data_IF_613298031234
#
_entry.id   IF_613298031234
#
_cell.length_a   1.000
_cell.length_b   1.000
_cell.length_c   1.000
_cell.angle_alpha   90.00
_cell.angle_beta   90.00
_cell.angle_gamma   90.00
#
_symmetry.space_group_name_H-M   'P 1'
#
loop_
_entity.id
_entity.type
_entity.pdbx_description
1 polymer ?
#
# COMPACT_ATOMS: atom_id res chain seq x y z
N UNK A 1 12.29 -0.59 -12.81
CA UNK A 1 10.42 -0.75 -13.57
C UNK A 1 11.10 -0.76 -15.20
N UNK A 2 11.23 -1.97 -16.12
CA UNK A 2 11.40 -1.73 -17.32
C UNK A 2 10.80 -2.43 -18.61
N UNK A 3 10.60 -1.51 -19.74
CA UNK A 3 9.82 -2.36 -20.58
C UNK A 3 10.59 -3.17 -21.45
N UNK A 4 10.11 -4.12 -22.24
CA UNK A 4 10.66 -4.64 -23.36
C UNK A 4 9.41 -5.13 -24.39
N UNK A 5 9.75 -4.78 -25.51
CA UNK A 5 8.79 -5.06 -26.49
C UNK A 5 8.31 -6.76 -26.99
N UNK A 6 8.05 -7.14 -26.89
CA UNK A 6 7.38 -8.55 -27.51
C UNK A 6 6.68 -8.25 -28.38
N UNK A 7 6.79 -9.34 -29.26
CA UNK A 7 5.93 -9.03 -31.13
C UNK A 7 4.41 -8.32 -30.87
N UNK A 8 4.16 -7.81 -31.68
CA UNK A 8 2.79 -7.28 -31.55
C UNK A 8 2.73 -5.97 -30.67
N UNK A 9 2.08 -4.98 -30.58
CA UNK A 9 1.79 -3.51 -30.11
C UNK A 9 1.84 -4.19 -28.33
N UNK A 10 2.15 -5.24 -27.63
CA UNK A 10 2.21 -5.49 -26.38
C UNK A 10 3.46 -5.07 -26.04
N UNK A 11 3.74 -4.17 -24.89
CA UNK A 11 4.18 -4.21 -23.80
C UNK A 11 4.48 -4.88 -22.41
N UNK A 12 5.16 -5.81 -22.02
CA UNK A 12 5.92 -6.45 -21.50
C UNK A 12 6.25 -5.79 -20.12
N UNK A 13 5.42 -5.38 -19.17
CA UNK A 13 6.45 -4.89 -18.13
C UNK A 13 6.89 -6.32 -16.90
N UNK A 14 7.85 -5.28 -16.78
CA UNK A 14 9.09 -6.12 -16.09
C UNK A 14 9.61 -5.14 -14.28
N UNK A 15 10.06 -6.33 -13.41
CA UNK A 15 11.17 -5.57 -12.30
C UNK A 15 12.17 -6.05 -12.33
N UNK A 16 13.42 -5.22 -12.76
CA UNK A 16 14.56 -5.15 -12.32
C UNK A 16 14.77 -4.95 -10.75
N UNK A 17 15.43 -6.69 -10.34
CA UNK A 17 15.58 -6.78 -8.76
C UNK A 17 17.40 -7.22 -9.03
N UNK A 18 17.71 -6.22 -7.92
CA UNK A 18 19.25 -6.60 -7.45
C UNK A 18 19.40 -7.11 -6.09
N UNK A 19 19.40 -8.53 -6.32
CA UNK A 19 20.08 -9.28 -4.93
C UNK A 19 21.53 -8.55 -4.35
N UNK A 20 21.46 -7.79 -2.82
CA UNK A 20 22.77 -7.48 -2.59
C UNK A 20 23.58 -8.33 -1.60
N UNK A 21 23.78 -9.43 -2.52
CA UNK A 21 24.23 -10.42 -1.67
C UNK A 21 25.81 -10.45 -2.39
N UNK A 22 26.52 -11.72 -1.74
CA UNK A 22 27.91 -11.28 -2.17
C UNK A 22 28.58 -11.88 -4.10
N UNK A 23 27.59 -11.63 -4.38
CA UNK A 23 27.44 -12.22 -6.02
C UNK A 23 26.48 -11.54 -6.92
N UNK A 24 26.27 -10.23 -6.50
CA UNK A 24 25.26 -8.87 -7.08
C UNK A 24 24.86 -9.49 -8.35
N UNK A 25 23.54 -10.50 -7.73
CA UNK A 25 22.82 -11.01 -9.24
C UNK A 25 21.54 -9.67 -9.79
N UNK A 26 21.57 -9.65 -11.00
CA UNK A 26 20.49 -8.57 -11.25
C UNK A 26 19.49 -10.01 -12.16
N UNK A 27 18.13 -9.45 -11.57
CA UNK A 27 17.06 -10.52 -12.45
C UNK A 27 16.05 -9.95 -12.86
N UNK A 28 15.74 -10.08 -13.96
CA UNK A 28 14.13 -9.23 -14.77
C UNK A 28 13.65 -10.35 -14.53
N UNK A 29 12.10 -9.58 -13.85
CA UNK A 29 10.97 -10.43 -13.48
C UNK A 29 9.83 -10.00 -14.38
N UNK A 30 8.84 -10.83 -15.10
CA UNK A 30 8.56 -10.22 -15.66
C UNK A 30 6.93 -10.47 -14.78
N UNK A 31 5.80 -8.94 -15.46
CA UNK A 31 5.03 -8.86 -14.70
C UNK A 31 3.38 -9.50 -15.41
N UNK A 32 3.20 -10.51 -14.76
CA UNK A 32 1.72 -10.96 -15.07
C UNK A 32 0.85 -9.77 -15.59
N UNK A 33 0.66 -8.87 -15.44
CA UNK A 33 -0.58 -7.60 -15.20
C UNK A 33 0.17 -6.53 -16.40
N UNK A 34 -0.53 -6.39 -17.81
CA UNK A 34 -0.37 -5.55 -18.63
C UNK A 34 -1.48 -4.19 -17.90
N UNK A 35 -0.76 -3.04 -17.61
CA UNK A 35 -1.05 -1.79 -17.83
C UNK A 35 -1.34 -0.58 -18.88
N UNK A 36 -1.82 0.54 -19.33
CA UNK A 36 -1.43 1.26 -19.69
C UNK A 36 -0.84 2.53 -18.80
N UNK A 37 0.26 2.84 -18.67
CA UNK A 37 0.95 3.49 -17.88
C UNK A 37 0.96 5.17 -18.13
N UNK A 38 0.17 5.57 -19.37
CA UNK A 38 0.21 7.17 -19.77
C UNK A 38 -1.01 8.10 -18.89
N UNK A 39 -1.75 6.79 -17.39
CA UNK A 39 -1.89 7.26 -16.90
C UNK A 39 -2.53 6.63 -15.90
N UNK A 40 -1.24 6.08 -14.71
CA UNK A 40 -1.43 5.50 -13.98
C UNK A 40 -0.23 5.99 -12.38
N UNK A 41 -1.09 5.57 -11.40
CA UNK A 41 0.31 6.27 -10.30
C UNK A 41 0.44 5.18 -9.40
N UNK A 42 1.40 4.97 -9.16
CA UNK A 42 1.86 4.08 -8.63
C UNK A 42 2.15 4.33 -6.42
N UNK A 43 1.41 2.97 -5.89
CA UNK A 43 1.97 3.22 -4.47
C UNK A 43 2.30 2.39 -4.23
N UNK A 44 3.36 2.12 -3.48
CA UNK A 44 4.28 0.74 -2.82
C UNK A 44 3.78 0.58 -1.25
N UNK A 45 4.52 -0.69 -1.27
CA UNK A 45 4.28 -0.72 0.46
C UNK A 45 5.80 -2.24 0.02
N UNK A 46 6.59 -2.49 1.10
CA UNK A 46 7.31 -3.51 1.66
C UNK A 46 6.94 -4.04 2.69
N UNK A 47 6.46 -5.62 2.74
CA UNK A 47 5.77 -6.02 3.79
C UNK A 47 7.00 -7.39 4.13
N UNK A 48 7.74 -7.48 4.76
CA UNK A 48 8.52 -8.77 4.76
C UNK A 48 9.30 -8.53 3.94
N UNK A 49 9.20 -10.10 2.79
CA UNK A 49 10.27 -10.26 1.59
C UNK A 49 9.21 -10.21 0.51
N UNK A 50 8.09 -9.18 0.66
CA UNK A 50 7.13 -9.06 -0.39
C UNK A 50 7.29 -7.70 -0.50
N UNK A 51 6.92 -7.13 -2.05
CA UNK A 51 7.20 -5.86 -2.72
C UNK A 51 5.93 -5.73 -3.26
N UNK A 52 4.96 -4.74 -2.82
CA UNK A 52 4.05 -4.72 -3.65
C UNK A 52 3.89 -3.15 -4.10
N UNK A 53 3.17 -3.63 -5.47
CA UNK A 53 3.15 -2.46 -6.44
C UNK A 53 1.51 -2.20 -6.44
N UNK A 54 0.61 -0.93 -6.35
CA UNK A 54 0.04 -1.07 -6.55
C UNK A 54 -0.43 -0.04 -7.62
N UNK A 55 -1.37 -0.43 -8.69
CA UNK A 55 -1.43 0.30 -9.67
C UNK A 55 -2.78 1.04 -9.87
N UNK A 56 -2.61 2.41 -9.93
CA UNK A 56 -3.77 3.13 -9.71
C UNK A 56 -4.05 4.35 -10.99
N UNK A 57 -5.23 3.30 -11.40
CA UNK A 57 -5.93 4.08 -12.63
C UNK A 57 -6.76 5.34 -12.34
N UNK A 58 -7.61 5.61 -13.41
CA UNK A 58 -8.50 6.96 -12.93
C UNK A 58 -10.05 6.46 -12.49
N UNK A 59 -9.75 5.01 -12.45
CA UNK A 59 -11.09 4.77 -12.00
C UNK A 59 -11.20 3.65 -10.27
N UNK A 60 -9.64 3.53 -9.60
CA UNK A 60 -9.08 3.30 -8.46
C UNK A 60 -8.16 2.45 -9.11
N UNK A 61 -7.86 1.60 -7.90
CA UNK A 61 -6.42 0.69 -7.92
C UNK A 61 -6.93 -0.87 -8.80
N UNK A 62 -6.29 -1.17 -10.08
CA UNK A 62 -6.63 -1.92 -11.07
C UNK A 62 -6.42 -3.39 -10.75
N UNK A 63 -4.96 -3.25 -10.62
CA UNK A 63 -4.28 -4.34 -9.75
C UNK A 63 -2.70 -4.13 -8.75
N UNK A 64 -2.59 -5.40 -7.72
CA UNK A 64 -1.21 -4.85 -7.32
C UNK A 64 -0.43 -6.09 -7.83
N UNK A 65 0.27 -6.34 -8.21
CA UNK A 65 1.81 -6.85 -8.15
C UNK A 65 2.58 -6.98 -7.02
N UNK A 66 2.50 -8.19 -6.75
CA UNK A 66 2.88 -9.02 -5.22
C UNK A 66 4.77 -9.36 -5.66
N UNK A 67 5.80 -8.82 -6.10
CA UNK A 67 7.01 -9.04 -6.12
C UNK A 67 7.34 -10.13 -4.69
N UNK A 68 7.68 -11.15 -5.18
CA UNK A 68 8.22 -12.06 -3.77
C UNK A 68 9.62 -12.45 -4.14
N UNK A 69 10.45 -11.34 -3.27
CA UNK A 69 12.07 -11.78 -3.34
C UNK A 69 12.46 -12.66 -3.09
N UNK A 70 12.42 -13.80 -2.07
CA UNK A 70 13.03 -14.70 -1.72
C UNK A 70 12.70 -15.82 -3.04
N UNK A 71 11.72 -16.27 -3.54
CA UNK A 71 11.14 -16.82 -4.55
C UNK A 71 11.19 -16.47 -5.60
N UNK A 72 11.66 -15.41 -6.06
CA UNK A 72 12.47 -14.38 -7.16
C UNK A 72 11.04 -14.46 -8.12
N UNK A 73 9.77 -14.24 -7.66
CA UNK A 73 8.36 -14.26 -8.65
C UNK A 73 7.50 -13.30 -8.38
N UNK A 74 7.07 -13.15 -9.53
CA UNK A 74 5.63 -11.97 -9.73
C UNK A 74 4.40 -12.70 -9.59
N UNK A 75 3.64 -11.76 -8.62
CA UNK A 75 2.09 -12.22 -8.56
C UNK A 75 1.11 -11.55 -8.61
N UNK A 76 0.65 -11.22 -9.61
CA UNK A 76 -0.49 -9.89 -9.71
C UNK A 76 -2.04 -10.35 -9.08
N UNK A 77 -2.07 -9.51 -8.15
CA UNK A 77 -3.62 -9.66 -7.82
C UNK A 77 -4.72 -8.72 -8.08
N UNK A 78 -5.93 -9.24 -8.60
CA UNK A 78 -6.86 -8.15 -9.12
C UNK A 78 -7.60 -7.45 -7.62
N UNK A 79 -8.06 -6.26 -7.67
CA UNK A 79 -8.48 -5.76 -6.87
C UNK A 79 -9.97 -4.98 -7.46
N UNK A 80 -11.44 -6.03 -6.62
CA UNK A 80 -12.40 -5.19 -6.80
C UNK A 80 -12.59 -3.78 -6.79
N UNK A 81 -13.23 -2.95 -7.90
CA UNK A 81 -13.64 -1.72 -7.53
C UNK A 81 -14.81 -1.03 -6.68
N UNK A 82 -15.51 -1.94 -6.09
CA UNK A 82 -16.52 -1.69 -5.58
C UNK A 82 -16.64 -1.64 -3.51
N UNK A 83 -15.40 -2.00 -3.46
CA UNK A 83 -15.05 -1.79 -2.01
C UNK A 83 -15.21 -0.38 -1.00
N UNK A 84 -14.32 0.64 -1.90
CA UNK A 84 -14.14 1.94 -1.50
C UNK A 84 -14.75 2.74 -2.73
N UNK A 85 -15.88 3.99 -1.87
CA UNK A 85 -16.41 4.95 -2.50
C UNK A 85 -15.21 6.00 -3.07
N UNK A 86 -14.22 6.10 -2.32
CA UNK A 86 -12.99 7.24 -2.97
C UNK A 86 -11.86 6.37 -2.87
N UNK A 87 -11.18 5.39 -3.97
CA UNK A 87 -10.08 4.85 -4.59
C UNK A 87 -8.46 5.69 -4.39
N UNK A 88 -9.01 7.28 -4.74
CA UNK A 88 -8.15 8.03 -4.44
C UNK A 88 -7.37 8.56 -3.12
N UNK A 89 -8.06 7.68 -2.19
CA UNK A 89 -7.76 7.75 -0.76
C UNK A 89 -6.85 6.69 -0.34
N UNK A 90 -7.20 5.81 -0.98
CA UNK A 90 -6.78 4.02 -0.85
C UNK A 90 -5.22 4.14 -0.68
N UNK A 91 -4.75 3.54 0.40
CA UNK A 91 -3.70 3.14 1.16
C UNK A 91 -3.37 2.07 1.03
N UNK A 92 -2.14 1.52 0.81
CA UNK A 92 -1.43 -0.04 1.06
C UNK A 92 -1.10 0.13 2.73
N UNK A 93 -1.46 -0.39 3.42
CA UNK A 93 -1.17 -0.65 5.14
C UNK A 93 -0.61 -2.17 5.20
N UNK A 94 0.35 -1.88 6.30
CA UNK A 94 1.01 -3.19 6.57
C UNK A 94 0.06 -3.24 7.74
N UNK A 95 -0.66 -4.57 7.68
CA UNK A 95 -1.44 -5.13 8.77
C UNK A 95 -1.40 -6.43 9.23
N UNK A 96 -0.59 -6.40 10.65
CA UNK A 96 -0.28 -7.26 11.55
C UNK A 96 0.36 -8.50 10.47
N UNK A 97 1.70 -7.80 9.55
CA UNK A 97 2.26 -8.22 8.51
C UNK A 97 1.69 -8.87 7.14
N UNK A 98 0.40 -8.48 6.90
CA UNK A 98 -0.37 -8.95 5.55
C UNK A 98 0.00 -7.35 5.11
N UNK A 99 -0.75 -7.39 4.10
CA UNK A 99 -0.91 -6.72 3.18
C UNK A 99 -2.12 -6.04 3.43
N UNK A 100 -2.96 -4.97 3.45
CA UNK A 100 -4.34 -4.38 3.79
C UNK A 100 -4.08 -2.97 2.32
N UNK A 101 -5.46 -2.53 2.18
CA UNK A 101 -5.84 -1.94 1.89
C UNK A 101 -6.67 -1.11 2.55
N UNK A 102 -6.21 0.50 2.88
CA UNK A 102 -7.07 1.07 4.03
C UNK A 102 -7.44 2.31 3.89
N UNK A 103 -8.99 3.08 3.56
CA UNK A 103 -9.54 3.99 3.17
C UNK A 103 -10.22 4.72 4.33
N UNK A 104 -10.22 5.97 4.43
CA UNK A 104 -11.79 6.40 5.24
C UNK A 104 -12.62 7.53 4.93
N UNK A 105 -13.67 7.13 5.28
CA UNK A 105 -15.02 7.23 4.89
C UNK A 105 -15.88 7.85 6.10
N UNK A 106 -16.36 8.66 5.76
CA UNK A 106 -17.48 9.51 7.04
C UNK A 106 -17.07 8.82 8.11
N UNK A 107 -15.49 9.15 8.87
CA UNK A 107 -15.11 8.97 10.15
C UNK A 107 -14.74 7.88 10.18
N UNK A 108 -14.84 6.84 9.47
CA UNK A 108 -14.25 5.80 9.95
C UNK A 108 -13.07 4.74 9.36
N UNK A 109 -12.23 4.02 9.48
CA UNK A 109 -11.32 3.82 8.91
C UNK A 109 -11.40 2.06 8.11
N UNK A 110 -12.02 1.94 6.66
CA UNK A 110 -11.97 0.33 6.25
C UNK A 110 -10.88 0.16 6.18
N UNK A 111 -10.90 -0.92 6.63
CA UNK A 111 -9.79 -1.56 6.10
C UNK A 111 -10.03 -3.28 5.59
N UNK A 112 -9.27 -3.37 4.19
CA UNK A 112 -9.67 -4.81 3.43
C UNK A 112 -8.09 -5.69 3.26
N UNK A 113 -7.97 -6.64 3.66
CA UNK A 113 -6.87 -7.59 4.01
C UNK A 113 -6.47 -8.65 2.72
N UNK A 114 -4.96 -8.36 2.38
CA UNK A 114 -5.59 -9.81 1.46
C UNK A 114 -4.81 -10.68 2.20
N UNK A 115 -5.77 -12.21 3.02
CA UNK A 115 -5.55 -13.21 3.56
C UNK A 115 -4.16 -13.63 2.35
N UNK A 116 -4.28 -13.90 1.59
CA UNK A 116 -3.33 -14.85 1.11
C UNK A 116 -3.03 -14.20 -0.34
N UNK A 117 -2.01 -13.70 -0.83
CA UNK A 117 -1.57 -13.03 -1.59
C UNK A 117 -1.46 -14.29 -3.09
N UNK A 118 -0.71 -15.76 -2.54
CA UNK A 118 -0.48 -16.52 -3.38
C UNK A 118 -1.53 -17.02 -3.91
N UNK A 119 -2.43 -17.13 -3.03
CA UNK A 119 -3.97 -17.75 -3.45
C UNK A 119 -4.89 -16.60 -4.14
N UNK A 120 -4.44 -15.50 -3.86
CA UNK A 120 -5.08 -13.75 -4.54
C UNK A 120 -6.38 -14.30 -3.62
N UNK A 121 -6.01 -14.17 -2.56
CA UNK A 121 -7.35 -14.39 -1.42
C UNK A 121 -7.62 -12.97 -0.26
N UNK A 122 -8.72 -12.17 -0.60
CA UNK A 122 -9.24 -10.79 0.03
C UNK A 122 -9.92 -11.65 1.37
N UNK A 123 -9.96 -11.09 2.19
CA UNK A 123 -10.92 -10.89 3.34
C UNK A 123 -12.87 -11.29 2.66
N UNK A 124 -13.61 -11.48 2.99
CA UNK A 124 -14.83 -11.74 2.51
C UNK A 124 -15.31 -10.08 2.70
N UNK A 125 -14.80 -9.64 3.93
CA UNK A 125 -15.37 -8.13 4.46
C UNK A 125 -14.91 -7.91 4.87
N UNK A 126 -14.90 -6.19 5.05
CA UNK A 126 -13.69 -5.18 4.88
C UNK A 126 -13.82 -4.75 6.82
N UNK A 127 -12.76 -4.81 7.40
CA UNK A 127 -12.76 -4.17 8.64
C UNK A 127 -13.56 -2.56 9.02
N UNK A 128 -14.24 -1.98 9.79
CA UNK A 128 -14.64 -1.07 9.87
C UNK A 128 -14.18 -0.78 11.35
N UNK A 129 -13.20 0.39 11.39
CA UNK A 129 -12.91 0.69 12.75
C UNK A 129 -13.08 2.62 12.61
N UNK A 130 -14.45 2.49 13.67
CA UNK A 130 -14.56 4.04 14.63
C UNK A 130 -13.36 5.21 14.31
N UNK A 131 -13.08 6.00 13.70
CA UNK A 131 -11.83 6.62 14.25
C UNK A 131 -12.65 7.95 15.11
N UNK A 132 -12.43 7.57 16.17
CA UNK A 132 -13.43 8.56 17.84
C UNK A 132 -13.08 9.65 18.45
N UNK A 133 -11.29 9.32 17.94
CA UNK A 133 -9.76 10.24 18.30
C UNK A 133 -10.52 11.80 17.26
N UNK A 134 -11.57 12.04 15.63
CA UNK A 134 -11.37 13.19 14.90
C UNK A 134 -12.24 13.90 16.09
N UNK A 135 -13.21 13.50 16.97
CA UNK A 135 -14.17 14.53 18.20
C UNK A 135 -12.83 15.43 18.72
N UNK A 136 -12.12 14.88 19.28
CA UNK A 136 -11.15 15.42 20.58
C UNK A 136 -9.91 16.53 19.15
N UNK A 137 -10.08 15.78 17.67
CA UNK A 137 -8.84 16.22 16.71
C UNK A 137 -9.30 16.81 15.47
N UNK A 138 -10.32 17.51 15.59
CA UNK A 138 -11.14 17.99 14.68
C UNK A 138 -10.25 18.44 13.20
N UNK A 139 -8.83 18.95 13.44
CA UNK A 139 -8.28 19.31 12.32
C UNK A 139 -7.75 18.48 11.46
N UNK A 140 -7.39 17.26 12.30
CA UNK A 140 -6.83 15.91 11.50
C UNK A 140 -7.66 15.67 10.31
N UNK A 141 -9.03 15.84 10.35
CA UNK A 141 -10.12 15.43 9.03
C UNK A 141 -9.32 16.83 7.78
N UNK A 142 -8.48 17.86 7.80
CA UNK A 142 -8.16 18.59 6.87
C UNK A 142 -6.85 18.29 7.02
N UNK A 143 -5.99 17.51 7.62
CA UNK A 143 -4.86 16.81 7.41
C UNK A 143 -4.85 15.78 6.46
N UNK A 144 -4.17 15.30 5.46
CA UNK A 144 -3.85 14.58 4.89
C UNK A 144 -3.66 13.04 5.48
N UNK A 145 -3.66 12.58 6.52
CA UNK A 145 -3.30 11.54 7.41
C UNK A 145 -3.31 10.21 6.37
N UNK A 146 -2.46 9.68 6.68
CA UNK A 146 -1.97 7.68 5.97
C UNK A 146 -1.70 6.91 6.76
N UNK A 147 -2.55 6.03 6.68
CA UNK A 147 -2.35 4.98 7.40
C UNK A 147 -1.03 4.62 6.89
N UNK A 148 -0.10 3.54 7.52
CA UNK A 148 1.16 2.90 6.76
C UNK A 148 1.26 1.13 8.14
N UNK A 149 0.79 1.05 8.94
CA UNK A 149 0.90 -0.01 9.55
C UNK A 149 0.10 0.28 10.86
N UNK A 150 -0.38 -1.25 10.95
CA UNK A 150 -1.33 -1.83 12.06
C UNK A 150 -0.53 -2.70 12.71
N UNK A 151 0.18 -2.77 13.89
CA UNK A 151 0.20 -4.15 15.03
C UNK A 151 -0.70 -3.58 15.74
N UNK A 152 -1.01 -5.51 17.26
CA UNK A 152 -1.44 -5.45 18.61
C UNK A 152 -2.33 -4.06 18.58
N UNK A 153 -3.53 -4.33 17.32
CA UNK A 153 -4.43 -3.37 17.67
C UNK A 153 -4.67 -1.61 17.45
N UNK A 154 -2.88 -1.30 17.20
CA UNK A 154 -3.28 -0.08 17.24
C UNK A 154 -2.24 0.15 15.53
N UNK A 155 -2.97 1.60 15.05
CA UNK A 155 -2.60 1.78 13.63
C UNK A 155 -1.88 3.39 13.90
N UNK A 156 -0.83 3.18 12.92
CA UNK A 156 -0.49 3.86 13.16
C UNK A 156 -0.39 4.97 11.57
N UNK A 157 -0.13 6.00 11.82
CA UNK A 157 -0.46 7.02 10.97
C UNK A 157 0.97 8.27 10.85
N UNK A 158 1.03 8.38 9.65
CA UNK A 158 1.58 9.92 8.95
C UNK A 158 1.05 10.86 8.66
N UNK A 159 1.04 12.01 8.91
CA UNK A 159 0.93 13.65 8.45
C UNK A 159 2.00 13.88 6.63
N UNK A 160 1.01 13.89 5.96
CA UNK A 160 1.31 14.33 4.74
C UNK A 160 1.04 16.01 4.61
N UNK A 161 1.50 16.92 5.32
CA UNK A 161 1.96 17.95 5.14
C UNK A 161 3.74 18.48 4.99
N UNK A 162 3.26 19.71 3.99
CA UNK A 162 4.77 20.14 3.31
C UNK A 162 5.96 19.80 3.92
N UNK A 163 6.30 20.01 5.19
CA UNK A 163 7.41 19.65 5.91
C UNK A 163 7.63 18.90 7.21
N UNK A 164 6.94 18.56 7.74
CA UNK A 164 6.58 17.88 9.40
C UNK A 164 5.69 16.38 8.74
N UNK A 165 6.56 15.23 8.88
CA UNK A 165 6.67 13.81 8.94
C UNK A 165 5.97 13.65 10.63
N UNK A 166 5.08 14.41 11.33
CA UNK A 166 4.65 14.23 12.44
C UNK A 166 3.59 12.31 12.66
N UNK A 167 3.97 11.43 13.52
CA UNK A 167 3.14 10.55 13.13
C UNK A 167 2.33 10.27 14.52
N UNK A 168 1.67 9.49 14.42
CA UNK A 168 0.13 9.58 15.81
C UNK A 168 0.28 7.76 15.51
N UNK A 169 -0.01 7.24 16.72
CA UNK A 169 -0.72 5.86 16.75
C UNK A 169 -2.13 5.76 17.59
N UNK A 170 -3.20 5.25 16.90
CA UNK A 170 -4.26 5.67 17.41
C UNK A 170 -4.76 4.09 17.62
N UNK A 171 -5.06 3.73 19.17
CA UNK A 171 -5.27 2.35 19.86
C UNK A 171 -6.60 1.84 19.56
N UNK A 172 -7.11 1.08 18.61
CA UNK A 172 -8.19 0.91 18.60
C UNK A 172 -9.35 0.74 19.85
N UNK A 173 -8.70 -0.41 20.54
CA UNK A 173 -9.72 -0.37 21.67
C UNK A 173 -10.07 0.50 22.77
N UNK A 174 -8.83 0.83 23.60
CA UNK A 174 -8.51 2.37 24.31
C UNK A 174 -9.45 3.49 23.67
N UNK A 175 -9.21 3.28 22.39
CA UNK A 175 -9.41 4.46 21.79
C UNK A 175 -8.49 5.99 22.20
N UNK A 176 -7.26 5.53 22.50
CA UNK A 176 -6.21 6.44 22.77
C UNK A 176 -5.43 6.77 21.59
N UNK A 177 -5.08 8.06 21.49
CA UNK A 177 -4.10 8.39 20.45
C UNK A 177 -3.13 8.99 21.37
N UNK A 178 -1.80 8.73 20.93
CA UNK A 178 -0.35 8.61 21.05
C UNK A 178 0.35 9.47 19.98
N UNK A 179 0.81 10.90 20.35
CA UNK A 179 1.55 11.20 18.93
C UNK A 179 3.01 10.96 19.65
N UNK A 180 3.41 10.60 18.27
CA UNK A 180 5.31 10.27 18.16
C UNK A 180 5.87 11.79 17.58
N UNK A 181 6.85 12.35 17.89
CA UNK A 181 7.78 13.00 16.96
C UNK A 181 8.87 11.33 15.91
N UNK A 182 8.14 11.72 14.62
CA UNK A 182 8.68 10.55 13.58
C UNK A 182 9.74 10.90 13.35
N UNK A 183 10.93 10.55 13.97
CA UNK A 183 12.50 11.06 13.48
C UNK A 183 12.71 9.86 12.34
N UNK A 184 11.49 9.46 11.53
CA UNK A 184 11.40 8.91 10.58
C UNK A 184 12.17 9.57 9.16
N UNK A 185 13.43 9.28 9.00
CA UNK A 185 14.01 9.51 7.22
C UNK A 185 14.10 8.34 7.16
N UNK A 186 12.88 8.21 6.47
CA UNK A 186 12.61 6.71 5.50
C UNK A 186 13.07 7.25 4.03
N UNK A 187 13.76 6.86 3.19
CA UNK A 187 14.58 7.05 2.07
C UNK A 187 13.48 6.99 0.68
N UNK A 188 12.46 8.05 0.77
CA UNK A 188 11.91 8.04 -0.09
C UNK A 188 12.93 9.10 -1.34
N UNK A 189 13.52 8.52 -1.83
CA UNK A 189 13.68 8.80 -3.30
C UNK A 189 13.27 9.13 -4.02
N UNK A 190 12.23 9.82 -4.19
CA UNK A 190 11.24 10.52 -5.24
C UNK A 190 12.71 10.84 -6.55
N UNK A 191 12.88 9.60 -7.62
CA UNK A 191 13.28 10.24 -8.59
C UNK A 191 12.24 10.77 -9.68
#
# INVERSE_FOLDING_TARGET
MHYSKEEGNRYVLGYNILRVDADFRHKHLVSPSSCNFKHVWLRTINIDSVFYILKLGLKGVSDIDCVDLENEHVISVNVPQNFFSEWANVHPVNWDGKLALAGIEKGRLGVWVLENYRKRKWVKNKVVIPLTFMKDYPIMLSQNMVPYAAKDNRVCWFHVDGESRDGFSFDIESKKVEFKTCSIILGIHLG
#
